data_IF_472018452653
#
_entry.id   IF_472018452653
#
_cell.length_a   1.000
_cell.length_b   1.000
_cell.length_c   1.000
_cell.angle_alpha   90.00
_cell.angle_beta   90.00
_cell.angle_gamma   90.00
#
_symmetry.space_group_name_H-M   'P 1'
#
loop_
_entity.id
_entity.type
_entity.pdbx_description
1 polymer ?
#
# COMPACT_ATOMS: atom_id res chain seq x y z
N UNK A 1 4.80 -22.26 -6.79
CA UNK A 1 5.27 -21.29 -7.75
C UNK A 1 6.92 -20.87 -7.52
N UNK A 2 7.23 -21.09 -6.31
CA UNK A 2 8.68 -20.24 -5.91
C UNK A 2 9.87 -21.71 -6.32
N UNK A 3 8.97 -22.77 -5.78
CA UNK A 3 10.44 -24.45 -5.98
C UNK A 3 10.25 -25.10 -6.92
N UNK A 4 10.28 -24.43 -8.22
CA UNK A 4 9.92 -25.47 -9.54
C UNK A 4 10.43 -24.95 -10.67
N UNK A 5 11.97 -24.57 -11.29
CA UNK A 5 12.43 -24.24 -12.29
C UNK A 5 11.99 -24.58 -13.31
N UNK A 6 11.88 -25.97 -13.36
CA UNK A 6 11.73 -26.69 -14.79
C UNK A 6 10.39 -26.75 -15.58
N UNK A 7 9.00 -26.40 -14.76
CA UNK A 7 7.48 -25.84 -15.17
C UNK A 7 7.48 -25.00 -16.10
N UNK A 8 7.39 -25.46 -16.92
CA UNK A 8 7.26 -23.89 -18.35
C UNK A 8 5.66 -22.81 -17.23
N UNK A 9 6.61 -21.64 -17.21
CA UNK A 9 5.49 -20.58 -16.55
C UNK A 9 4.05 -20.26 -17.81
N UNK A 10 3.09 -21.37 -16.63
CA UNK A 10 2.11 -20.61 -17.70
C UNK A 10 2.15 -18.92 -17.59
N UNK A 11 1.25 -18.47 -18.69
CA UNK A 11 1.63 -16.66 -19.17
C UNK A 11 0.69 -16.55 -17.92
N UNK A 12 0.84 -15.21 -17.41
CA UNK A 12 -0.14 -14.66 -17.15
C UNK A 12 -1.71 -14.16 -17.77
N UNK A 13 -2.45 -14.68 -17.23
CA UNK A 13 -3.56 -14.40 -17.77
C UNK A 13 -3.88 -12.48 -18.16
N UNK A 14 -3.87 -12.51 -19.45
CA UNK A 14 -4.64 -10.98 -20.25
C UNK A 14 -5.27 -9.73 -19.65
N UNK A 15 -6.14 -11.13 -18.39
CA UNK A 15 -7.37 -10.12 -17.56
C UNK A 15 -6.79 -9.37 -16.39
N UNK A 16 -5.53 -9.97 -15.59
CA UNK A 16 -4.80 -9.51 -14.91
C UNK A 16 -4.49 -7.98 -15.12
N UNK A 17 -3.74 -7.78 -16.50
CA UNK A 17 -3.28 -6.86 -16.84
C UNK A 17 -4.18 -5.68 -17.74
N UNK A 18 -4.88 -6.11 -17.82
CA UNK A 18 -6.77 -5.06 -18.29
C UNK A 18 -7.47 -4.83 -17.10
N UNK A 19 -7.17 -5.84 -15.28
CA UNK A 19 -7.33 -4.92 -14.36
C UNK A 19 -6.98 -4.33 -14.15
N UNK A 20 -5.73 -4.51 -14.17
CA UNK A 20 -4.32 -3.47 -13.91
C UNK A 20 -4.46 -1.65 -14.50
N UNK A 21 -4.85 -1.70 -15.29
CA UNK A 21 -5.06 -0.53 -16.48
C UNK A 21 -6.20 0.40 -16.39
N UNK A 22 -7.65 0.01 -16.11
CA UNK A 22 -8.63 -0.19 -16.34
C UNK A 22 -9.20 0.06 -14.72
N UNK A 23 -8.61 -0.34 -13.76
CA UNK A 23 -9.39 -0.30 -12.60
C UNK A 23 -8.24 0.10 -11.57
N UNK A 24 -7.18 -0.40 -11.54
CA UNK A 24 -5.91 -0.81 -10.58
C UNK A 24 -5.35 1.24 -10.60
N UNK A 25 -4.86 1.70 -11.92
CA UNK A 25 -4.64 2.59 -12.19
C UNK A 25 -5.31 3.82 -12.01
N UNK A 26 -6.30 3.76 -12.36
CA UNK A 26 -7.43 4.86 -11.74
C UNK A 26 -7.42 4.72 -10.55
N UNK A 27 -7.47 3.78 -9.15
CA UNK A 27 -7.79 4.01 -8.07
C UNK A 27 -6.24 4.41 -7.49
N UNK A 28 -5.23 4.50 -7.65
CA UNK A 28 -4.27 5.03 -7.23
C UNK A 28 -4.29 6.98 -7.39
N UNK A 29 -4.87 7.24 -7.87
CA UNK A 29 -5.41 8.36 -8.46
C UNK A 29 -6.38 8.84 -7.52
N UNK A 30 -7.35 7.86 -7.03
CA UNK A 30 -8.45 7.92 -5.94
C UNK A 30 -7.95 8.08 -4.85
N UNK A 31 -6.88 7.09 -4.59
CA UNK A 31 -5.61 7.08 -3.25
C UNK A 31 -5.14 8.20 -2.92
N UNK A 32 -4.53 8.38 -3.90
CA UNK A 32 -3.69 9.98 -3.61
C UNK A 32 -5.06 11.19 -2.98
N UNK A 33 -5.94 10.91 -3.89
CA UNK A 33 -7.10 12.14 -3.09
C UNK A 33 -7.39 12.01 -1.82
N UNK A 34 -7.06 10.78 -1.51
CA UNK A 34 -8.07 9.98 -0.27
C UNK A 34 -7.54 10.10 0.72
N UNK A 35 -6.14 9.97 0.67
CA UNK A 35 -4.79 9.68 1.10
C UNK A 35 -4.69 11.90 1.64
N UNK A 36 -5.33 12.51 0.70
CA UNK A 36 -4.79 14.18 0.89
C UNK A 36 -6.23 14.64 1.78
N UNK A 37 -7.39 14.17 2.10
CA UNK A 37 -8.68 14.09 2.61
C UNK A 37 -8.52 13.55 3.98
N UNK A 38 -7.51 12.58 4.09
CA UNK A 38 -7.50 11.83 5.65
C UNK A 38 -6.89 12.66 6.11
N UNK A 39 -5.44 13.40 5.40
CA UNK A 39 -4.60 14.06 6.25
C UNK A 39 -4.83 15.09 6.32
N UNK A 40 -4.92 16.12 5.47
CA UNK A 40 -5.31 17.34 5.51
C UNK A 40 -6.69 17.99 5.85
N UNK A 41 -7.81 17.21 5.61
CA UNK A 41 -8.82 17.56 6.17
C UNK A 41 -9.71 17.58 7.60
N UNK A 42 -10.39 18.72 8.34
CA UNK A 42 -11.10 18.67 8.66
C UNK A 42 -12.56 18.33 8.92
N UNK A 43 -12.64 17.91 7.69
CA UNK A 43 -14.14 17.28 6.78
C UNK A 43 -14.61 16.57 8.17
N UNK A 44 -16.05 16.42 8.21
CA UNK A 44 -17.23 15.24 8.73
C UNK A 44 -17.08 13.91 7.82
N UNK A 45 -16.45 13.79 7.02
CA UNK A 45 -16.63 12.80 6.18
C UNK A 45 -15.45 11.71 6.25
N UNK A 46 -14.02 12.36 7.31
CA UNK A 46 -12.86 11.51 6.92
C UNK A 46 -12.69 9.77 7.70
N UNK A 47 -14.48 9.56 7.89
CA UNK A 47 -14.28 7.79 8.18
C UNK A 47 -14.54 7.44 6.90
N UNK A 48 -15.17 7.56 5.95
CA UNK A 48 -15.60 7.10 5.03
C UNK A 48 -14.11 6.99 3.97
N UNK A 49 -13.30 8.43 4.17
CA UNK A 49 -12.01 8.52 2.87
C UNK A 49 -11.33 7.28 3.87
N UNK A 50 -11.21 7.23 5.22
CA UNK A 50 -10.61 5.50 5.40
C UNK A 50 -10.98 4.19 5.04
N UNK A 51 -12.38 4.13 5.21
CA UNK A 51 -12.56 3.01 4.64
C UNK A 51 -12.48 3.09 3.19
N UNK A 52 -12.85 4.19 2.29
CA UNK A 52 -11.67 3.60 0.82
C UNK A 52 -10.42 3.16 0.88
N UNK A 53 -9.53 4.27 1.64
CA UNK A 53 -8.44 4.13 1.55
C UNK A 53 -8.06 2.53 1.63
N UNK A 54 -8.66 1.93 3.06
CA UNK A 54 -8.14 0.72 3.50
C UNK A 54 -8.78 -0.32 2.46
N UNK A 55 -9.71 -0.20 1.42
CA UNK A 55 -10.25 -1.01 0.16
C UNK A 55 -9.29 -0.89 -1.02
N UNK A 56 -9.25 0.16 -1.14
CA UNK A 56 -7.91 0.19 -1.80
C UNK A 56 -6.68 -0.29 -1.43
N UNK A 57 -6.05 -0.10 -0.70
CA UNK A 57 -5.24 -0.92 0.31
C UNK A 57 -5.30 -2.94 -0.37
N UNK A 58 -6.25 -2.60 0.38
CA UNK A 58 -6.66 -4.69 -0.10
C UNK A 58 -6.51 -4.70 -1.28
N UNK A 59 -7.30 -4.12 -2.25
CA UNK A 59 -7.00 -4.08 -4.08
C UNK A 59 -5.19 -4.53 -4.18
N UNK A 60 -5.07 -3.36 -3.75
CA UNK A 60 -3.22 -3.34 -3.80
C UNK A 60 -2.87 -4.58 -3.46
N UNK A 61 -3.08 -4.59 -2.40
CA UNK A 61 -2.45 -6.11 -1.78
C UNK A 61 -2.67 -7.62 -2.70
N UNK A 62 -4.08 -7.43 -2.86
CA UNK A 62 -4.17 -9.30 -3.53
C UNK A 62 -3.57 -8.72 -4.70
N UNK A 63 -3.89 -8.08 -5.81
CA UNK A 63 -2.72 -8.02 -7.29
C UNK A 63 -1.78 -8.39 -6.98
N UNK A 64 -0.74 -6.93 -6.04
CA UNK A 64 0.77 -7.85 -5.86
C UNK A 64 1.24 -8.56 -4.91
N UNK A 65 0.26 -9.54 -4.31
CA UNK A 65 0.72 -11.25 -3.93
C UNK A 65 0.64 -12.05 -4.72
N UNK A 66 -0.33 -11.62 -5.67
CA UNK A 66 -0.54 -12.64 -6.75
C UNK A 66 0.40 -12.81 -7.98
N UNK A 67 0.81 -11.12 -8.23
CA UNK A 67 1.53 -10.96 -9.91
C UNK A 67 2.09 -9.48 -9.62
N UNK A 68 2.51 -8.64 -10.04
CA UNK A 68 2.86 -7.03 -10.23
C UNK A 68 2.81 -7.13 -11.48
N UNK A 69 1.03 -6.23 -11.99
CA UNK A 69 0.66 -5.94 -13.22
C UNK A 69 1.85 -4.87 -13.96
N UNK A 70 1.96 -4.60 -15.00
CA UNK A 70 2.84 -3.09 -15.20
C UNK A 70 2.40 -2.15 -15.12
N UNK A 71 0.96 -2.01 -15.47
CA UNK A 71 0.12 -0.67 -14.61
C UNK A 71 0.88 -0.43 -13.39
N UNK A 72 0.25 -1.50 -12.62
CA UNK A 72 1.09 -1.27 -11.11
C UNK A 72 2.67 -0.60 -11.06
N UNK A 73 3.19 -1.63 -11.97
CA UNK A 73 4.66 -1.12 -11.54
C UNK A 73 4.97 0.43 -12.15
N UNK A 74 4.14 0.78 -13.21
CA UNK A 74 4.43 2.18 -13.04
C UNK A 74 3.97 3.09 -12.36
N UNK A 75 3.24 2.83 -11.42
CA UNK A 75 2.32 3.60 -10.45
C UNK A 75 3.15 3.54 -9.46
N UNK A 76 3.65 2.79 -9.32
CA UNK A 76 4.38 1.93 -7.80
C UNK A 76 5.40 3.16 -6.76
N UNK A 77 5.77 3.94 -7.56
CA UNK A 77 6.97 4.74 -6.45
C UNK A 77 5.70 6.08 -6.30
N UNK A 78 4.84 6.50 -7.18
CA UNK A 78 3.34 7.52 -6.64
C UNK A 78 2.99 6.81 -5.31
N UNK A 79 2.12 5.27 -5.39
CA UNK A 79 1.66 4.80 -4.52
C UNK A 79 2.28 4.32 -3.27
N UNK A 80 3.45 3.76 -3.45
CA UNK A 80 4.46 3.77 -2.18
C UNK A 80 5.10 5.50 -1.75
N UNK A 81 4.63 6.38 -2.17
CA UNK A 81 5.04 7.93 -1.51
C UNK A 81 3.68 8.46 -0.67
N UNK A 82 2.62 8.08 -1.22
CA UNK A 82 1.36 8.16 -0.83
C UNK A 82 1.17 7.30 0.47
N UNK A 83 1.46 6.13 0.67
CA UNK A 83 1.73 5.04 1.31
C UNK A 83 2.38 5.09 2.98
N UNK A 84 3.60 6.05 2.34
CA UNK A 84 4.63 6.53 3.36
C UNK A 84 3.64 7.88 4.49
N UNK A 85 3.51 8.93 3.54
CA UNK A 85 2.55 9.59 4.33
C UNK A 85 1.47 9.43 4.81
N UNK A 86 0.54 8.14 5.01
CA UNK A 86 -0.15 7.51 5.54
C UNK A 86 0.54 7.20 6.91
N UNK A 87 1.85 6.27 7.02
CA UNK A 87 2.32 6.08 7.87
C UNK A 87 3.25 6.81 8.54
N UNK A 88 3.43 7.93 7.88
CA UNK A 88 4.23 9.11 8.75
C UNK A 88 3.13 9.80 9.48
N UNK A 89 2.05 9.82 9.01
CA UNK A 89 0.54 10.57 10.18
C UNK A 89 0.27 9.69 11.31
N UNK A 90 1.43 8.44 11.58
CA UNK A 90 0.87 8.12 13.15
C UNK A 90 1.09 8.26 13.59
N UNK A 91 -0.32 8.95 14.77
CA UNK A 91 0.40 8.97 16.28
C UNK A 91 -0.03 7.76 17.19
N UNK A 92 0.97 7.37 18.24
CA UNK A 92 0.76 6.31 18.63
C UNK A 92 0.43 7.03 20.04
N UNK A 93 0.65 7.98 20.36
CA UNK A 93 0.38 8.86 21.64
C UNK A 93 -0.89 9.29 22.11
N UNK A 94 -1.74 9.47 21.10
CA UNK A 94 -3.30 9.46 21.09
C UNK A 94 -3.60 8.40 21.76
N UNK A 95 -4.96 8.87 22.70
CA UNK A 95 -6.20 8.04 23.04
C UNK A 95 -6.21 6.88 21.92
N UNK A 96 -7.24 5.82 21.59
CA UNK A 96 -7.38 4.87 20.74
C UNK A 96 -9.23 5.83 20.56
N UNK A 97 -9.55 6.46 19.22
CA UNK A 97 -10.24 6.67 19.15
C UNK A 97 -10.91 6.06 18.05
N UNK A 98 -12.23 6.04 17.64
CA UNK A 98 -12.68 4.56 16.63
C UNK A 98 -11.56 5.01 15.12
N UNK A 99 -11.60 6.54 14.83
CA UNK A 99 -10.68 7.06 14.13
C UNK A 99 -9.30 6.60 13.84
N UNK A 100 -8.78 6.61 15.25
CA UNK A 100 -7.17 5.85 15.22
C UNK A 100 -7.04 4.62 15.08
N UNK A 101 -8.02 3.80 15.34
CA UNK A 101 -8.14 2.56 14.70
C UNK A 101 -8.15 1.94 13.50
N UNK A 102 -9.18 2.84 12.51
CA UNK A 102 -8.85 2.69 11.16
C UNK A 102 -7.75 3.44 10.54
N UNK A 103 -7.01 4.15 11.04
CA UNK A 103 -5.88 4.59 10.60
C UNK A 103 -4.85 3.43 10.92
N UNK A 104 -4.39 2.89 11.84
CA UNK A 104 -3.82 1.72 12.34
C UNK A 104 -3.80 0.57 11.34
N UNK A 105 -5.32 0.07 11.29
CA UNK A 105 -5.53 -1.26 10.53
C UNK A 105 -5.16 -0.49 8.97
N UNK A 106 -4.94 0.74 8.31
CA UNK A 106 -4.59 0.92 6.97
C UNK A 106 -2.63 1.34 7.13
N UNK A 107 -2.48 1.72 7.81
CA UNK A 107 -0.93 1.63 8.13
C UNK A 107 -0.64 -0.09 8.20
N UNK A 108 -0.95 -0.76 8.83
CA UNK A 108 -0.84 -2.02 9.11
C UNK A 108 -0.96 -2.89 7.64
N UNK A 109 -2.19 -2.22 6.78
CA UNK A 109 -1.92 -3.08 5.28
C UNK A 109 -0.69 -2.10 4.45
N UNK A 110 -0.50 -1.06 4.32
CA UNK A 110 0.62 -0.57 3.68
C UNK A 110 1.78 -0.99 4.06
N UNK A 111 2.13 -1.99 5.26
CA UNK A 111 3.66 -2.26 5.58
C UNK A 111 3.30 -3.74 5.43
N UNK A 112 2.33 -4.56 5.49
CA UNK A 112 1.98 -5.99 5.06
C UNK A 112 2.22 -5.59 3.56
N UNK A 113 1.73 -4.84 2.57
CA UNK A 113 2.13 -3.92 1.13
C UNK A 113 3.66 -4.35 0.56
N UNK A 114 4.33 -3.86 1.51
CA UNK A 114 5.55 -3.53 1.69
C UNK A 114 6.38 -4.73 2.05
N UNK A 115 6.06 -5.65 2.86
CA UNK A 115 6.64 -6.88 2.76
C UNK A 115 6.51 -7.69 1.68
N UNK A 116 5.51 -7.25 0.84
CA UNK A 116 5.36 -8.09 -0.02
C UNK A 116 5.96 -8.02 -1.39
N UNK A 117 6.40 -6.41 -1.27
CA UNK A 117 6.60 -6.05 -2.78
C UNK A 117 8.67 -6.19 -1.87
N UNK A 118 8.86 -6.11 -1.07
CA UNK A 118 10.58 -6.65 -1.03
C UNK A 118 11.05 -8.46 -1.03
N UNK A 119 9.85 -9.28 -0.59
CA UNK A 119 9.79 -10.57 -0.25
C UNK A 119 9.26 -11.16 -1.41
N UNK A 120 8.65 -10.53 -2.58
CA UNK A 120 8.24 -10.96 -4.18
C UNK A 120 8.68 -10.09 -5.72
N UNK A 121 8.31 -8.84 -5.17
CA UNK A 121 8.81 -8.01 -5.89
C UNK A 121 9.98 -7.19 -6.34
N UNK A 122 11.40 -7.79 -5.37
CA UNK A 122 12.53 -7.14 -4.95
C UNK A 122 13.08 -6.04 -6.23
N UNK A 123 13.48 -6.54 -7.45
CA UNK A 123 13.01 -5.86 -8.95
C UNK A 123 13.06 -4.38 -8.91
N UNK A 124 11.46 -4.39 -8.53
CA UNK A 124 10.66 -2.97 -8.31
C UNK A 124 10.81 -2.39 -7.40
N UNK A 125 11.27 -2.83 -6.10
CA UNK A 125 11.22 -2.27 -5.02
C UNK A 125 12.45 -1.63 -4.43
N UNK A 126 13.42 -2.51 -5.01
CA UNK A 126 14.71 -1.94 -4.92
C UNK A 126 14.83 -0.13 -4.19
N UNK A 127 14.51 0.44 -5.33
CA UNK A 127 14.61 2.31 -5.29
C UNK A 127 13.58 2.42 -3.70
N UNK A 128 12.83 1.75 -3.79
CA UNK A 128 12.26 2.10 -2.30
C UNK A 128 12.45 1.58 -1.04
N UNK A 129 13.62 0.61 -1.10
CA UNK A 129 13.68 -0.22 0.27
C UNK A 129 14.35 0.78 0.95
N UNK A 130 15.24 1.47 0.96
CA UNK A 130 15.64 3.08 2.09
C UNK A 130 14.99 3.32 3.16
N UNK A 131 14.03 3.96 2.29
CA UNK A 131 12.29 4.83 2.64
C UNK A 131 11.73 3.60 2.95
N UNK A 132 11.35 2.15 2.70
CA UNK A 132 10.85 1.41 3.68
C UNK A 132 11.41 1.03 5.00
N UNK A 133 12.72 1.12 5.01
CA UNK A 133 13.41 0.62 6.22
C UNK A 133 13.72 1.31 7.27
N UNK A 134 13.68 3.04 6.58
CA UNK A 134 13.51 3.98 7.49
C UNK A 134 12.01 4.25 8.54
N UNK A 135 11.07 4.17 6.90
CA UNK A 135 10.18 4.69 7.62
C UNK A 135 9.49 3.54 9.06
N UNK A 136 10.18 1.65 8.77
CA UNK A 136 9.55 1.16 9.88
C UNK A 136 10.41 0.96 11.15
N UNK A 137 11.64 1.86 11.25
CA UNK A 137 12.53 1.88 12.01
C UNK A 137 11.93 3.11 12.59
N UNK A 138 11.67 4.20 11.99
CA UNK A 138 11.17 5.23 12.84
C UNK A 138 9.68 4.62 13.70
N UNK A 139 8.69 4.23 12.97
CA UNK A 139 7.70 3.41 13.42
C UNK A 139 8.06 2.56 15.03
N UNK A 140 9.36 2.14 14.86
CA UNK A 140 9.57 0.80 16.30
C UNK A 140 9.88 1.69 17.23
N UNK A 141 10.66 2.67 16.49
CA UNK A 141 10.83 3.87 17.93
C UNK A 141 10.31 4.42 18.69
N UNK A 142 8.76 4.56 18.15
CA UNK A 142 7.99 5.12 18.94
C UNK A 142 7.07 4.06 19.34
N UNK A 143 6.75 2.62 19.40
CA UNK A 143 5.79 1.59 19.91
C UNK A 143 6.93 0.95 21.05
N UNK A 144 8.08 1.82 21.58
CA UNK A 144 8.59 1.31 22.51
C UNK A 144 8.44 2.04 23.71
N UNK A 145 7.79 3.21 23.72
CA UNK A 145 7.26 3.69 24.83
C UNK A 145 5.42 4.07 25.58
#
# INVERSE_FOLDING_TARGET
YFLNPKVVKEPVPEQLEQIAAEILAPLQVTFHHFADKVLLSHDGNKLEYEQLLLITCKCMYFTVRSYMPSGVKQILPSLCKDMFRVLDSLDFNSPPEDSATSRLKIAKRCLIIFCTLVTRHRKHADNQMPHIVNCVIRISKQSIH
#
